data_IF_082268188168
#
_entry.id   IF_082268188168
#
_cell.length_a   1.000
_cell.length_b   1.000
_cell.length_c   1.000
_cell.angle_alpha   90.00
_cell.angle_beta   90.00
_cell.angle_gamma   90.00
#
_symmetry.space_group_name_H-M   'P 1'
#
loop_
_entity.id
_entity.type
_entity.pdbx_description
1 polymer ?
#
# COMPACT_ATOMS: atom_id res chain seq x y z
N UNK A 1 -4.59 -10.79 -33.82
CA UNK A 1 -4.85 -9.61 -34.36
C UNK A 1 -5.84 -8.93 -33.27
N UNK A 2 -6.17 -7.77 -33.13
CA UNK A 2 -6.83 -7.40 -32.23
C UNK A 2 -8.44 -7.26 -32.85
N UNK A 3 -9.62 -6.74 -32.43
CA UNK A 3 -10.80 -6.55 -33.19
C UNK A 3 -10.89 -5.65 -34.43
N UNK A 4 -10.04 -4.67 -34.25
CA UNK A 4 -10.09 -3.51 -35.26
C UNK A 4 -8.69 -3.84 -36.39
N UNK A 5 -8.12 -5.38 -36.50
CA UNK A 5 -7.28 -6.03 -37.44
C UNK A 5 -5.71 -5.38 -36.57
N UNK A 6 -5.42 -4.77 -36.09
CA UNK A 6 -3.73 -4.22 -35.54
C UNK A 6 -3.29 -5.55 -34.67
N UNK A 7 -1.89 -5.06 -34.77
CA UNK A 7 -1.25 -6.41 -34.41
C UNK A 7 -1.04 -6.30 -32.81
N UNK A 8 -1.19 -7.66 -32.15
CA UNK A 8 -1.10 -7.71 -30.48
C UNK A 8 0.42 -7.16 -30.18
N UNK A 9 1.26 -6.96 -30.64
CA UNK A 9 2.90 -6.56 -30.33
C UNK A 9 2.48 -5.98 -29.20
N UNK A 10 1.77 -4.93 -28.86
CA UNK A 10 1.60 -3.77 -27.89
C UNK A 10 0.84 -4.76 -26.91
N UNK A 11 0.80 -5.47 -26.61
CA UNK A 11 0.19 -6.48 -25.39
C UNK A 11 1.12 -7.51 -25.49
N UNK A 12 2.11 -8.00 -26.16
CA UNK A 12 3.12 -8.59 -25.76
C UNK A 12 4.32 -7.78 -24.93
N UNK A 13 4.68 -6.52 -25.46
CA UNK A 13 5.42 -5.48 -24.83
C UNK A 13 4.82 -5.25 -23.25
N UNK A 14 3.49 -4.68 -23.47
CA UNK A 14 2.77 -4.66 -22.18
C UNK A 14 3.04 -5.81 -21.22
N UNK A 15 3.13 -6.88 -21.41
CA UNK A 15 2.94 -8.00 -20.44
C UNK A 15 4.53 -8.57 -19.93
N UNK A 16 5.35 -7.90 -21.31
CA UNK A 16 6.55 -8.52 -21.68
C UNK A 16 7.53 -7.61 -19.52
N UNK A 17 6.89 -6.31 -20.16
CA UNK A 17 6.97 -5.20 -19.13
C UNK A 17 7.12 -5.41 -17.86
N UNK A 18 5.47 -5.56 -17.58
CA UNK A 18 4.67 -5.94 -16.58
C UNK A 18 5.20 -7.62 -15.38
N UNK A 19 5.53 -8.57 -16.53
CA UNK A 19 6.21 -10.03 -16.04
C UNK A 19 7.75 -9.68 -15.43
N UNK A 20 8.16 -8.61 -16.09
CA UNK A 20 9.55 -7.94 -16.03
C UNK A 20 10.20 -7.54 -14.37
N UNK A 21 8.69 -6.64 -14.33
CA UNK A 21 8.89 -6.00 -13.03
C UNK A 21 8.16 -6.76 -11.71
N UNK A 22 7.82 -7.69 -12.23
CA UNK A 22 6.99 -8.57 -11.21
C UNK A 22 8.46 -9.58 -10.49
N UNK A 23 9.27 -10.12 -11.76
CA UNK A 23 10.21 -11.09 -11.52
C UNK A 23 11.21 -10.19 -10.75
N UNK A 24 11.72 -9.11 -11.00
CA UNK A 24 12.95 -8.23 -10.36
C UNK A 24 12.14 -7.96 -8.90
N UNK A 25 11.29 -7.11 -8.74
CA UNK A 25 10.70 -6.91 -7.08
C UNK A 25 11.31 -8.17 -6.52
N UNK A 26 10.08 -9.27 -7.39
CA UNK A 26 10.40 -10.83 -6.20
C UNK A 26 11.49 -11.20 -5.78
N UNK A 27 12.66 -11.49 -6.59
CA UNK A 27 14.01 -11.87 -6.74
C UNK A 27 14.54 -10.67 -5.76
N UNK A 28 14.36 -9.76 -5.23
CA UNK A 28 14.78 -8.27 -4.43
C UNK A 28 14.57 -8.59 -3.27
N UNK A 29 13.09 -8.82 -3.08
CA UNK A 29 12.39 -9.21 -1.96
C UNK A 29 11.55 -10.54 -0.99
N UNK A 30 11.84 -11.23 -1.73
CA UNK A 30 11.76 -12.49 -1.71
C UNK A 30 12.49 -14.21 -1.70
N UNK A 31 12.69 -14.18 -2.73
CA UNK A 31 13.79 -15.19 -3.63
C UNK A 31 14.43 -15.04 -4.63
N UNK A 32 15.82 -14.25 -4.65
CA UNK A 32 16.67 -14.42 -5.69
C UNK A 32 16.95 -15.15 -6.84
N UNK A 33 16.27 -16.25 -6.53
CA UNK A 33 16.50 -17.33 -7.77
C UNK A 33 14.79 -17.71 -8.25
N UNK A 34 13.99 -16.51 -7.94
CA UNK A 34 13.08 -16.43 -8.78
C UNK A 34 13.01 -16.11 -10.37
N UNK A 35 12.32 -16.84 -11.10
CA UNK A 35 12.32 -17.10 -12.23
C UNK A 35 11.17 -17.10 -13.32
N UNK A 36 11.54 -15.86 -14.12
CA UNK A 36 10.44 -15.82 -15.45
C UNK A 36 10.08 -16.99 -16.34
N UNK A 37 8.74 -16.97 -16.16
CA UNK A 37 8.35 -18.16 -17.55
C UNK A 37 7.80 -17.47 -18.98
N UNK A 38 8.18 -18.36 -19.81
CA UNK A 38 7.89 -17.55 -21.16
C UNK A 38 6.73 -17.11 -21.41
N UNK A 39 6.30 -16.03 -22.00
CA UNK A 39 4.84 -15.92 -22.48
C UNK A 39 4.27 -17.05 -23.17
N UNK A 40 2.73 -16.85 -22.90
CA UNK A 40 2.44 -18.06 -23.68
C UNK A 40 1.41 -16.89 -24.36
N UNK A 41 1.63 -17.30 -25.92
CA UNK A 41 0.71 -16.71 -27.09
C UNK A 41 -0.62 -17.66 -27.10
N UNK A 42 -1.56 -17.40 -26.33
CA UNK A 42 -3.04 -18.28 -26.38
C UNK A 42 -3.85 -17.16 -26.43
N UNK A 43 -4.82 -17.78 -26.64
CA UNK A 43 -6.23 -17.24 -27.71
C UNK A 43 -7.08 -17.06 -26.17
N UNK A 44 -7.22 -16.32 -25.02
CA UNK A 44 -8.37 -16.45 -24.24
C UNK A 44 -8.90 -15.32 -24.42
N UNK A 45 -10.22 -15.38 -23.91
CA UNK A 45 -10.91 -14.17 -23.91
C UNK A 45 -10.62 -13.38 -23.54
N UNK A 46 -10.35 -13.10 -22.39
CA UNK A 46 -9.68 -12.13 -21.19
C UNK A 46 -8.44 -11.21 -22.06
N UNK A 47 -7.87 -11.40 -22.85
CA UNK A 47 -6.89 -10.91 -23.68
C UNK A 47 -7.22 -10.77 -25.66
N UNK A 48 -8.07 -11.67 -25.50
CA UNK A 48 -8.30 -11.58 -26.92
C UNK A 48 -9.41 -10.42 -27.84
N UNK A 49 -10.04 -10.24 -26.28
CA UNK A 49 -11.86 -9.21 -26.63
C UNK A 49 -11.55 -7.88 -26.03
N UNK A 50 -10.32 -7.29 -25.38
CA UNK A 50 -10.14 -5.82 -25.03
C UNK A 50 -9.63 -5.12 -26.72
N UNK A 51 -10.42 -3.99 -27.25
CA UNK A 51 -9.58 -3.59 -27.59
C UNK A 51 -8.53 -2.33 -27.15
N UNK A 52 -7.93 -2.47 -25.87
CA UNK A 52 -6.95 -2.36 -25.74
C UNK A 52 -5.45 -2.90 -24.97
N UNK A 53 -4.37 -2.78 -25.21
CA UNK A 53 -2.87 -4.06 -24.89
C UNK A 53 -3.85 -4.60 -23.70
N UNK A 54 -3.75 -5.89 -23.77
CA UNK A 54 -4.11 -7.01 -22.34
C UNK A 54 -3.31 -7.81 -22.34
N UNK A 55 -3.41 -8.43 -21.20
CA UNK A 55 -2.94 -9.76 -20.58
C UNK A 55 -3.65 -10.46 -19.46
N UNK A 56 -3.28 -11.95 -19.69
CA UNK A 56 -3.97 -12.29 -18.13
C UNK A 56 -2.75 -13.01 -17.79
N UNK A 57 -2.29 -13.08 -16.35
CA UNK A 57 -1.46 -13.31 -15.30
C UNK A 57 -1.70 -14.11 -14.68
N UNK A 58 -0.95 -15.31 -14.55
CA UNK A 58 -1.13 -16.45 -14.39
C UNK A 58 0.30 -16.66 -12.81
N UNK A 59 0.30 -16.64 -11.67
CA UNK A 59 1.34 -16.02 -11.21
C UNK A 59 1.70 -17.25 -10.20
N UNK A 60 0.69 -17.91 -9.43
CA UNK A 60 0.97 -18.85 -8.34
C UNK A 60 0.00 -20.61 -8.95
N UNK A 61 0.39 -21.72 -8.71
CA UNK A 61 -0.35 -22.57 -8.66
C UNK A 61 -1.15 -22.90 -7.06
N UNK A 62 -2.44 -22.63 -6.99
CA UNK A 62 -2.90 -22.83 -5.23
C UNK A 62 -3.06 -24.66 -5.02
N UNK A 63 -2.46 -25.39 -5.88
CA UNK A 63 -2.36 -26.97 -5.72
C UNK A 63 -0.97 -27.31 -5.27
N UNK A 64 0.33 -25.64 -5.34
CA UNK A 64 1.08 -26.27 -5.09
C UNK A 64 1.39 -25.76 -3.39
N UNK A 65 1.97 -26.41 -2.54
CA UNK A 65 2.48 -25.94 -0.96
C UNK A 65 3.33 -24.58 -1.30
N UNK A 66 4.35 -24.94 -1.94
CA UNK A 66 5.51 -24.17 -2.20
C UNK A 66 5.23 -22.53 -2.45
N UNK A 67 4.13 -22.56 -3.43
CA UNK A 67 3.70 -21.40 -4.49
C UNK A 67 2.48 -21.05 -2.96
N UNK A 68 1.63 -21.93 -2.37
CA UNK A 68 0.86 -21.03 -1.10
C UNK A 68 1.17 -20.87 -0.31
N UNK A 69 2.92 -21.16 0.48
CA UNK A 69 3.24 -20.25 1.28
C UNK A 69 3.43 -18.73 0.90
N UNK A 70 3.39 -18.44 -0.63
CA UNK A 70 3.76 -17.11 -0.69
C UNK A 70 2.51 -16.53 -1.37
N UNK A 71 1.58 -17.26 -1.49
CA UNK A 71 0.04 -17.06 -2.25
C UNK A 71 -0.54 -16.65 -1.34
N UNK A 72 -0.65 -16.65 0.33
CA UNK A 72 -1.08 -16.87 1.08
C UNK A 72 -0.28 -15.69 1.93
N UNK A 73 0.65 -15.08 2.00
CA UNK A 73 1.12 -14.04 2.62
C UNK A 73 0.49 -12.76 2.18
N UNK A 74 -0.02 -11.68 2.57
CA UNK A 74 -0.47 -10.57 2.30
C UNK A 74 0.98 -9.91 2.30
N UNK A 75 2.18 -9.96 2.50
CA UNK A 75 3.06 -8.65 2.00
C UNK A 75 3.70 -8.99 0.49
N UNK A 76 3.92 -10.67 0.25
CA UNK A 76 3.63 -11.11 -1.32
C UNK A 76 2.42 -10.40 -2.01
N UNK A 77 1.52 -10.75 -1.64
CA UNK A 77 -0.07 -9.97 -2.55
C UNK A 77 0.54 -8.74 -2.35
N UNK A 78 0.81 -7.93 -1.75
CA UNK A 78 1.17 -6.27 -2.08
C UNK A 78 2.34 -6.31 -2.71
N UNK A 79 3.05 -6.66 -2.45
CA UNK A 79 4.73 -6.81 -3.37
C UNK A 79 4.05 -7.21 -5.03
N UNK A 80 3.37 -7.93 -5.32
CA UNK A 80 2.93 -8.31 -6.62
C UNK A 80 2.26 -7.41 -7.45
N UNK A 81 1.19 -6.71 -6.69
CA UNK A 81 0.11 -5.73 -6.87
C UNK A 81 1.01 -4.41 -6.89
N UNK A 82 1.99 -4.11 -6.63
CA UNK A 82 2.91 -3.18 -6.24
C UNK A 82 3.76 -3.35 -7.42
N UNK A 83 4.47 -4.34 -7.86
CA UNK A 83 4.69 -4.66 -9.22
C UNK A 83 4.20 -4.62 -10.53
N UNK A 84 2.96 -4.51 -10.73
CA UNK A 84 2.50 -5.14 -11.28
C UNK A 84 1.78 -3.72 -12.19
N UNK A 85 1.53 -2.96 -10.79
CA UNK A 85 1.00 -1.77 -10.96
C UNK A 85 2.45 -0.46 -11.80
N UNK A 86 3.80 -0.94 -10.94
CA UNK A 86 4.60 -0.40 -12.06
C UNK A 86 4.93 -0.74 -12.91
N UNK A 87 5.06 -1.60 -13.27
CA UNK A 87 5.03 -2.49 -14.78
C UNK A 87 3.82 -1.78 -16.04
N UNK A 88 2.70 -1.10 -15.38
CA UNK A 88 1.84 -1.04 -16.12
C UNK A 88 2.19 0.61 -16.11
N UNK A 89 2.80 1.39 -15.34
CA UNK A 89 2.90 2.87 -14.87
C UNK A 89 4.14 3.21 -16.05
N UNK A 90 5.47 1.74 -16.36
CA UNK A 90 6.50 2.05 -16.62
C UNK A 90 6.18 1.26 -18.64
N UNK A 91 5.02 0.74 -18.60
CA UNK A 91 4.68 0.39 -20.29
C UNK A 91 3.59 1.80 -20.92
N UNK A 92 2.92 2.58 -20.01
CA UNK A 92 2.43 4.04 -20.00
C UNK A 92 3.43 4.71 -20.46
N UNK A 93 4.19 5.07 -20.05
CA UNK A 93 4.94 6.03 -19.70
C UNK A 93 6.24 6.03 -21.04
N UNK A 94 6.49 4.89 -21.19
CA UNK A 94 7.23 4.32 -22.74
C UNK A 94 6.64 4.91 -23.99
N UNK A 95 5.11 4.40 -24.11
CA UNK A 95 4.47 4.66 -25.11
C UNK A 95 3.82 6.02 -25.14
N UNK A 96 3.60 6.79 -24.15
CA UNK A 96 3.48 8.39 -24.19
C UNK A 96 4.08 9.55 -23.83
N UNK A 97 5.34 8.73 -23.47
CA UNK A 97 6.23 9.93 -23.72
C UNK A 97 6.35 10.56 -22.58
N UNK A 98 5.68 10.02 -21.11
CA UNK A 98 5.93 10.92 -19.86
C UNK A 98 6.47 10.70 -19.18
N UNK A 99 6.56 11.46 -17.70
CA UNK A 99 7.58 10.64 -16.82
C UNK A 99 7.33 9.61 -15.83
N UNK A 100 8.10 9.07 -15.55
CA UNK A 100 7.86 7.42 -14.83
C UNK A 100 8.20 7.92 -13.03
N UNK A 101 6.73 7.97 -12.60
CA UNK A 101 7.22 8.47 -11.12
C UNK A 101 5.80 7.59 -10.26
N UNK A 102 6.08 7.06 -9.23
CA UNK A 102 5.50 5.51 -8.40
C UNK A 102 5.04 6.64 -7.37
N UNK A 103 3.80 6.43 -7.58
CA UNK A 103 2.94 7.07 -6.14
C UNK A 103 3.59 6.86 -4.71
N UNK A 104 3.84 7.29 -3.90
CA UNK A 104 4.58 7.32 -2.66
C UNK A 104 3.51 5.86 -1.94
N UNK A 105 4.38 5.09 -0.65
CA UNK A 105 3.61 4.00 0.00
C UNK A 105 2.71 4.94 1.50
N UNK A 106 2.16 4.37 1.88
CA UNK A 106 1.28 4.57 2.93
C UNK A 106 2.43 5.06 3.94
N UNK A 107 1.67 5.93 4.70
CA UNK A 107 2.56 6.27 6.29
C UNK A 107 2.48 5.34 7.19
N UNK A 108 3.17 5.04 7.87
CA UNK A 108 3.00 4.24 9.20
C UNK A 108 3.46 4.80 10.16
N UNK A 109 2.64 3.47 11.66
CA UNK A 109 3.17 4.10 12.97
C UNK A 109 2.41 5.21 13.24
N UNK A 110 1.38 5.79 13.00
CA UNK A 110 0.25 7.04 13.45
C UNK A 110 0.33 6.87 15.31
N UNK A 111 0.37 8.09 15.43
CA UNK A 111 0.31 8.41 16.90
C UNK A 111 -0.74 9.94 16.72
N UNK A 112 -1.40 10.24 17.83
CA UNK A 112 -2.31 10.66 18.09
C UNK A 112 -1.76 11.29 20.05
N UNK A 113 -1.35 12.59 20.26
CA UNK A 113 -1.04 13.27 21.76
C UNK A 113 -1.65 15.10 21.89
N UNK A 114 -1.66 14.76 23.21
CA UNK A 114 -2.41 16.40 23.10
C UNK A 114 -1.17 17.55 23.36
N UNK A 115 -1.13 18.50 22.85
CA UNK A 115 -0.36 19.32 23.37
C UNK A 115 -0.07 19.64 25.25
N UNK A 116 1.12 20.42 25.34
CA UNK A 116 0.90 20.63 26.53
C UNK A 116 0.21 21.43 27.48
N UNK A 117 -0.70 22.50 26.53
CA UNK A 117 -1.52 23.05 27.03
C UNK A 117 -3.09 22.25 26.87
N UNK A 118 -3.01 20.99 26.62
CA UNK A 118 -4.39 20.72 25.82
C UNK A 118 -5.31 21.30 24.82
N UNK A 119 -4.78 22.31 23.59
CA UNK A 119 -5.75 22.52 23.32
C UNK A 119 -5.63 22.31 21.59
N UNK A 120 -4.36 21.36 21.68
CA UNK A 120 -3.84 20.96 20.01
C UNK A 120 -3.55 19.40 20.26
N UNK A 121 -4.20 18.97 19.18
CA UNK A 121 -3.69 17.45 18.63
C UNK A 121 -2.71 17.47 17.71
N UNK A 122 -1.26 16.72 18.41
CA UNK A 122 0.22 16.53 17.86
C UNK A 122 0.08 14.98 17.11
N UNK A 123 -0.35 15.18 16.00
CA UNK A 123 -0.39 13.94 15.22
C UNK A 123 1.05 13.62 14.47
N UNK A 124 1.54 12.66 14.16
CA UNK A 124 2.82 11.70 14.32
C UNK A 124 2.74 10.98 13.15
N UNK A 125 3.79 10.77 12.22
CA UNK A 125 3.67 9.17 11.53
C UNK A 125 5.12 9.13 11.57
N UNK A 126 5.10 8.04 10.51
CA UNK A 126 6.90 7.52 10.14
C UNK A 126 6.19 7.54 8.78
N UNK A 127 7.72 8.34 8.28
CA UNK A 127 7.46 8.21 6.86
C UNK A 127 8.19 6.60 5.90
N UNK A 128 7.30 6.35 5.48
CA UNK A 128 7.39 5.04 4.26
C UNK A 128 8.35 5.39 2.81
N UNK A 129 9.18 4.60 2.99
CA UNK A 129 10.35 4.43 1.53
C UNK A 129 10.23 3.42 1.20
N UNK A 130 10.22 3.31 -0.52
CA UNK A 130 10.06 2.29 -0.92
C UNK A 130 11.44 1.71 -2.07
N UNK A 131 12.18 0.81 -1.19
CA UNK A 131 14.05 0.47 -1.46
C UNK A 131 13.75 -0.22 -2.60
N UNK A 132 12.59 -0.17 -3.52
CA UNK A 132 12.78 -0.93 -4.54
C UNK A 132 12.27 0.30 -5.76
N UNK A 133 11.83 1.69 -5.42
CA UNK A 133 11.04 2.37 -6.40
C UNK A 133 11.42 4.23 -5.78
N UNK A 134 12.60 4.68 -6.10
CA UNK A 134 13.28 6.32 -5.33
C UNK A 134 12.58 7.03 -6.07
N UNK A 135 11.68 6.98 -7.12
CA UNK A 135 10.53 7.81 -7.64
C UNK A 135 9.64 7.91 -6.55
N UNK A 136 9.55 6.99 -5.66
CA UNK A 136 8.10 6.99 -4.80
C UNK A 136 8.25 7.86 -3.46
N UNK A 137 9.56 8.47 -3.47
CA UNK A 137 9.62 9.59 -2.42
C UNK A 137 8.70 10.00 -2.42
N UNK A 138 8.04 10.74 -0.80
CA UNK A 138 7.05 11.56 -1.05
C UNK A 138 7.00 13.21 -0.82
N UNK A 139 6.67 14.06 -2.08
CA UNK A 139 6.90 15.32 -1.88
C UNK A 139 6.10 16.35 -0.51
N UNK A 140 5.32 15.39 -0.09
CA UNK A 140 4.75 16.49 0.79
C UNK A 140 3.72 15.48 1.71
N UNK A 141 2.68 15.88 2.52
CA UNK A 141 1.38 14.70 2.91
C UNK A 141 0.08 15.80 2.89
N UNK A 142 -0.87 15.11 3.20
CA UNK A 142 -2.25 15.35 3.49
C UNK A 142 -3.37 15.16 4.67
N UNK A 143 -3.30 15.78 5.36
CA UNK A 143 -4.18 15.59 6.77
C UNK A 143 -5.64 15.59 5.84
N UNK A 144 -6.54 14.57 6.76
CA UNK A 144 -7.65 14.32 6.48
C UNK A 144 -8.58 14.24 7.99
N UNK A 145 -9.61 14.58 8.60
CA UNK A 145 -9.82 15.34 9.70
C UNK A 145 -11.44 14.71 9.79
N UNK A 146 -11.84 14.41 10.62
CA UNK A 146 -13.24 13.96 10.82
C UNK A 146 -13.50 14.22 12.42
N UNK A 147 -14.61 15.14 12.54
CA UNK A 147 -15.41 15.29 13.74
C UNK A 147 -16.48 14.34 13.85
N UNK A 148 -16.50 14.03 15.25
CA UNK A 148 -17.29 12.89 16.00
C UNK A 148 -17.48 11.57 14.34
N UNK A 149 -18.94 11.45 14.42
CA UNK A 149 -19.56 10.09 13.65
C UNK A 149 -19.79 10.93 11.97
N UNK A 150 -18.92 12.16 11.48
CA UNK A 150 -19.78 12.72 10.24
C UNK A 150 -17.92 11.95 9.33
N UNK A 151 -17.99 12.48 8.16
CA UNK A 151 -17.54 12.01 6.87
C UNK A 151 -16.10 12.91 7.13
N UNK A 152 -14.95 11.72 6.57
CA UNK A 152 -13.62 12.75 6.43
C UNK A 152 -13.68 13.92 5.58
N UNK A 153 -13.04 14.70 5.89
CA UNK A 153 -12.77 15.67 4.60
C UNK A 153 -12.00 15.59 3.47
N UNK A 154 -11.93 15.95 2.64
CA UNK A 154 -11.06 16.12 1.07
C UNK A 154 -9.84 15.74 1.56
N UNK A 155 -9.28 16.59 2.84
CA UNK A 155 -7.74 16.74 3.04
C UNK A 155 -7.56 17.62 2.69
N UNK A 156 -6.20 18.34 3.98
CA UNK A 156 -5.63 19.31 3.53
C UNK A 156 -4.13 19.35 3.47
N UNK A 157 -3.28 20.15 2.99
CA UNK A 157 -2.06 19.54 2.99
C UNK A 157 -1.31 20.49 3.74
N UNK A 158 -0.42 19.60 4.59
CA UNK A 158 0.56 19.87 5.46
C UNK A 158 1.46 20.65 4.91
N UNK A 159 1.35 22.22 5.88
CA UNK A 159 2.15 23.62 5.33
C UNK A 159 3.63 23.37 6.17
N UNK A 160 3.27 23.11 7.96
CA UNK A 160 4.27 22.75 8.90
C UNK A 160 4.20 21.93 9.35
N UNK A 161 5.10 21.03 8.70
CA UNK A 161 5.83 19.28 9.04
C UNK A 161 6.92 19.43 9.98
N UNK A 162 6.61 19.25 11.17
CA UNK A 162 8.07 19.14 12.13
C UNK A 162 8.49 18.08 12.04
N UNK A 163 9.93 17.86 12.56
CA UNK A 163 10.60 16.68 12.74
C UNK A 163 11.41 16.32 14.04
N UNK A 164 11.38 14.99 14.60
CA UNK A 164 11.62 14.55 15.33
C UNK A 164 12.16 13.13 15.19
N UNK A 165 13.28 13.00 16.22
CA UNK A 165 13.62 11.54 15.56
C UNK A 165 13.47 10.73 14.19
N UNK A 166 13.06 9.88 14.16
CA UNK A 166 12.39 9.03 12.87
C UNK A 166 10.77 9.28 12.63
N UNK A 167 10.50 10.31 12.89
CA UNK A 167 8.82 10.88 12.90
C UNK A 167 8.50 12.20 12.36
N UNK A 168 8.05 12.46 11.70
CA UNK A 168 6.89 13.43 11.10
C UNK A 168 5.75 13.74 11.87
N UNK A 169 6.01 15.13 12.15
CA UNK A 169 4.54 15.53 12.94
C UNK A 169 4.15 16.83 12.79
N UNK A 170 2.60 17.15 13.30
CA UNK A 170 2.11 18.37 13.05
C UNK A 170 1.15 18.33 13.97
N UNK A 171 0.75 20.02 14.34
CA UNK A 171 -0.43 20.02 15.42
C UNK A 171 -1.67 20.90 14.48
N UNK A 172 -2.64 20.59 15.53
CA UNK A 172 -3.83 21.11 14.91
C UNK A 172 -4.76 21.82 16.29
N UNK A 173 -5.39 22.44 16.26
CA UNK A 173 -6.65 22.94 17.31
C UNK A 173 -7.39 22.58 17.61
N UNK A 174 -7.75 21.77 18.27
CA UNK A 174 -9.02 21.30 18.71
C UNK A 174 -9.80 21.80 20.00
N UNK A 175 -11.33 21.36 19.47
CA UNK A 175 -12.02 22.02 20.66
C UNK A 175 -12.56 21.06 21.97
N UNK A 176 -13.30 21.06 23.25
CA UNK A 176 -13.63 20.18 23.77
C UNK A 176 -14.99 19.87 23.49
N UNK A 177 -15.30 18.33 23.89
CA UNK A 177 -16.67 18.28 23.50
C UNK A 177 -16.87 17.60 22.23
N UNK A 178 -15.75 17.41 21.89
CA UNK A 178 -15.35 16.04 20.20
C UNK A 178 -14.60 15.66 19.99
N UNK A 179 -14.54 14.04 18.83
CA UNK A 179 -13.69 13.45 18.81
C UNK A 179 -13.24 13.67 17.40
N UNK A 180 -11.97 13.74 17.51
CA UNK A 180 -11.20 13.95 16.09
C UNK A 180 -10.34 12.64 15.63
N UNK A 181 -11.18 12.15 14.41
CA UNK A 181 -10.03 11.20 13.98
C UNK A 181 -9.50 12.21 12.40
N UNK A 182 -7.99 10.79 12.44
CA UNK A 182 -7.13 11.55 11.81
C UNK A 182 -6.80 10.56 10.93
N UNK A 183 -6.19 10.93 9.68
CA UNK A 183 -6.02 9.71 8.04
C UNK A 183 -4.86 10.80 7.69
N UNK A 184 -3.33 10.14 7.20
CA UNK A 184 -2.44 11.17 6.44
C UNK A 184 -2.32 9.94 5.19
N UNK A 185 -2.35 10.95 4.07
CA UNK A 185 -1.90 10.27 2.68
C UNK A 185 -0.76 11.21 2.53
N UNK A 186 0.54 10.53 2.17
CA UNK A 186 1.80 11.16 1.46
C UNK A 186 1.42 11.27 -0.19
N UNK A 187 1.84 12.20 -0.77
CA UNK A 187 1.83 12.57 -2.29
C UNK A 187 2.80 12.82 -2.82
N UNK A 188 3.14 12.46 -4.21
CA UNK A 188 4.01 13.25 -5.01
C UNK A 188 3.66 13.45 -6.26
N UNK A 189 4.27 13.68 -7.52
CA UNK A 189 4.23 14.02 -8.98
C UNK A 189 3.40 12.64 -9.60
N UNK A 190 3.75 11.33 -9.23
CA UNK A 190 3.27 10.26 -9.44
C UNK A 190 1.81 9.54 -8.82
N UNK A 191 1.05 10.63 -7.49
CA UNK A 191 0.06 10.48 -7.31
C UNK A 191 -0.02 10.49 -5.58
N UNK A 192 -1.39 9.95 -5.01
CA UNK A 192 -1.14 9.84 -3.66
C UNK A 192 -1.30 8.47 -3.16
N UNK A 193 -0.53 8.51 -2.25
CA UNK A 193 -1.18 6.80 -1.56
C UNK A 193 -2.18 6.54 -1.10
N UNK A 194 -2.45 4.99 -0.56
CA UNK A 194 -3.45 5.19 0.01
C UNK A 194 -3.57 5.52 1.33
N UNK A 195 -4.39 5.74 2.46
CA UNK A 195 -4.30 6.25 4.01
C UNK A 195 -4.09 5.95 4.51
N UNK A 196 -3.33 6.43 5.63
CA UNK A 196 -3.17 5.40 6.89
C UNK A 196 -4.00 4.86 7.48
N UNK A 197 -3.91 4.08 8.49
CA UNK A 197 -4.86 3.94 9.66
C UNK A 197 -5.40 4.99 10.08
N UNK A 198 -6.80 5.04 10.60
CA UNK A 198 -7.64 6.01 11.50
C UNK A 198 -6.94 5.98 12.99
N UNK A 199 -6.57 6.96 13.25
CA UNK A 199 -6.25 7.23 15.00
C UNK A 199 -6.84 8.48 15.57
N UNK A 200 -7.78 8.90 16.53
CA UNK A 200 -8.69 9.59 17.14
C UNK A 200 -8.40 9.90 18.60
N UNK A 201 -8.27 11.04 18.84
CA UNK A 201 -8.36 11.50 20.28
C UNK A 201 -9.68 12.76 20.27
N UNK A 202 -9.84 12.91 21.92
CA UNK A 202 -11.23 13.27 22.48
C UNK A 202 -10.55 14.00 24.02
N UNK A 203 -11.71 15.05 23.49
CA UNK A 203 -11.23 15.81 24.73
C UNK A 203 -12.43 16.18 25.48
N UNK A 204 -12.46 15.71 26.97
CA UNK A 204 -14.06 16.22 27.13
C UNK A 204 -14.65 17.86 27.44
N UNK A 205 -15.65 17.51 27.65
CA UNK A 205 -16.25 19.25 27.80
C UNK A 205 -15.68 19.56 29.09
N UNK A 206 -15.34 19.16 30.22
CA UNK A 206 -14.80 19.56 31.37
C UNK A 206 -13.32 19.82 31.57
N UNK A 207 -12.58 19.71 30.41
CA UNK A 207 -10.92 19.65 29.77
C UNK A 207 -10.19 18.97 31.32
N UNK A 208 -10.66 18.65 31.96
CA UNK A 208 -10.09 17.81 33.31
C UNK A 208 -9.28 16.98 32.57
N UNK A 209 -7.96 17.22 32.41
CA UNK A 209 -6.49 16.56 31.94
C UNK A 209 -6.25 15.34 33.26
N UNK A 210 -6.13 15.35 33.95
CA UNK A 210 -5.92 15.43 35.32
C UNK A 210 -5.81 13.52 35.12
N UNK A 211 -6.86 12.77 35.00
CA UNK A 211 -7.26 11.41 33.98
C UNK A 211 -7.19 11.51 32.39
N UNK A 212 -6.57 10.21 31.80
CA UNK A 212 -5.85 10.16 30.73
C UNK A 212 -6.61 8.51 30.23
N UNK A 213 -7.05 8.31 29.25
CA UNK A 213 -6.91 7.62 28.83
C UNK A 213 -5.98 7.02 27.58
N UNK A 214 -5.16 6.23 27.37
CA UNK A 214 -4.47 5.86 26.12
C UNK A 214 -4.94 4.23 25.71
N UNK A 215 -5.42 4.17 24.49
CA UNK A 215 -5.66 3.61 23.73
C UNK A 215 -4.41 3.00 22.49
N UNK A 216 -4.12 1.71 23.32
CA UNK A 216 -3.06 1.03 22.12
C UNK A 216 -3.82 0.21 21.11
N UNK A 217 -3.62 0.71 19.73
CA UNK A 217 -4.13 -0.28 18.80
C UNK A 217 -2.93 -0.93 18.30
N UNK A 218 -2.40 -2.57 18.73
CA UNK A 218 -1.51 -3.62 18.54
C UNK A 218 -1.94 -4.41 17.81
N UNK A 219 -3.21 -3.92 17.20
CA UNK A 219 -3.20 -5.22 16.15
C UNK A 219 -2.60 -5.27 14.96
N UNK A 220 -1.68 -6.31 14.68
CA UNK A 220 -1.05 -6.07 13.63
C UNK A 220 -1.84 -6.56 12.31
N UNK A 221 -1.36 -6.21 11.12
CA UNK A 221 -1.99 -6.73 9.72
C UNK A 221 -1.85 -7.90 9.50
N UNK A 222 -3.10 -8.33 8.93
CA UNK A 222 -3.10 -10.11 8.29
C UNK A 222 -1.84 -10.33 8.44
N UNK A 223 -1.74 -11.70 9.17
CA UNK A 223 -0.06 -11.83 8.55
C UNK A 223 -0.36 -13.58 7.87
N UNK A 224 0.69 -14.01 6.99
CA UNK A 224 0.70 -15.56 6.50
C UNK A 224 -0.02 -16.18 7.60
N UNK A 225 -0.42 -17.18 6.65
CA UNK A 225 -0.85 -18.42 7.89
C UNK A 225 -0.03 -19.01 7.97
N UNK A 226 0.43 -19.14 9.57
CA UNK A 226 1.13 -20.78 10.14
C UNK A 226 1.23 -22.20 9.07
N UNK A 227 2.21 -22.86 8.92
CA UNK A 227 1.85 -23.77 7.97
C UNK A 227 3.41 -24.75 8.64
N UNK A 228 3.07 -25.67 8.54
CA UNK A 228 4.17 -26.90 8.85
C UNK A 228 4.67 -27.33 7.88
N UNK A 229 6.01 -27.66 7.86
CA UNK A 229 6.84 -28.10 6.29
C UNK A 229 7.93 -29.48 6.85
N UNK A 230 7.17 -30.54 7.40
CA UNK A 230 8.16 -31.66 7.62
C UNK A 230 8.81 -32.77 6.77
N UNK A 231 9.42 -33.85 6.52
CA UNK A 231 9.27 -35.00 5.43
C UNK A 231 8.31 -35.72 5.62
N UNK A 232 7.28 -35.86 5.94
CA UNK A 232 6.21 -36.55 6.25
C UNK A 232 4.78 -36.00 6.02
N UNK A 233 4.73 -34.52 6.10
CA UNK A 233 3.57 -34.01 5.98
C UNK A 233 3.90 -32.65 5.77
N UNK A 234 2.83 -31.72 5.26
CA UNK A 234 3.44 -30.27 4.59
C UNK A 234 1.74 -29.87 4.46
N UNK A 235 1.72 -28.58 5.32
CA UNK A 235 0.01 -27.89 5.11
C UNK A 235 -0.10 -26.81 6.04
N UNK A 236 -1.08 -26.17 5.68
CA UNK A 236 -1.21 -24.89 6.79
C UNK A 236 -2.29 -25.06 7.93
N UNK A 237 -1.91 -24.44 8.84
CA UNK A 237 -2.16 -24.55 10.51
C UNK A 237 -3.50 -23.44 10.32
N UNK A 238 -4.71 -24.03 10.07
CA UNK A 238 -5.43 -22.79 10.42
C UNK A 238 -6.46 -22.91 11.82
N UNK A 239 -5.60 -23.72 13.03
CA UNK A 239 -5.60 -23.70 14.04
C UNK A 239 -5.64 -22.60 14.85
N UNK A 240 -4.27 -22.12 14.31
CA UNK A 240 -3.19 -21.10 15.15
C UNK A 240 -3.76 -19.72 14.47
N UNK A 241 -4.35 -19.95 13.11
CA UNK A 241 -4.37 -18.11 12.52
C UNK A 241 -5.98 -18.02 12.60
N UNK A 242 -6.26 -17.77 13.57
CA UNK A 242 -8.03 -17.16 13.90
C UNK A 242 -7.85 -15.69 14.33
N UNK A 243 -7.35 -15.24 13.42
CA UNK A 243 -6.83 -13.44 13.19
C UNK A 243 -8.39 -13.09 12.68
#
# INVERSE_FOLDING_TARGET
LLPNGESRTTSRDFADMVQSQIVGDLQMQFDSLWSRRSTWDRSYRESRTPSSPSMLLELLSHQNFADMKYGLDPSFRFAVSRAVYKGMLKYLSSRYGTAYVVQPLPVGSMGVSFSKDGNKAIISWKPACDPLEPTADPSGYILHTRVDDGAFDRGVKIKDIKRGNDRLYTEIDITPGHIYSFRVTAYNDGGRSFPSETISIGLPVTADLSEKILIVNNFDRVSAPAFVDTPIYAGFDNRIDSG
#
